data_IF_481705570728
#
_entry.id   IF_481705570728
#
_cell.length_a   1.000
_cell.length_b   1.000
_cell.length_c   1.000
_cell.angle_alpha   90.00
_cell.angle_beta   90.00
_cell.angle_gamma   90.00
#
_symmetry.space_group_name_H-M   'P 1'
#
loop_
_entity.id
_entity.type
_entity.pdbx_description
1 polymer ?
#
# COMPACT_ATOMS: atom_id res chain seq x y z
N UNK A 1 3.63 6.17 26.55
CA UNK A 1 3.35 5.90 25.30
C UNK A 1 4.77 6.74 24.54
N UNK A 2 5.20 5.82 24.08
CA UNK A 2 6.49 6.32 23.22
C UNK A 2 5.94 6.88 21.85
N UNK A 3 6.69 7.85 21.24
CA UNK A 3 5.85 8.75 20.10
C UNK A 3 7.04 8.13 19.26
N UNK A 4 6.51 6.55 18.28
CA UNK A 4 7.06 6.27 17.32
C UNK A 4 7.51 7.75 16.25
N UNK A 5 8.37 7.90 16.03
CA UNK A 5 8.83 8.56 14.43
C UNK A 5 9.14 7.73 14.04
N UNK A 6 8.19 8.47 12.42
CA UNK A 6 8.00 8.02 10.94
C UNK A 6 9.66 8.17 10.72
N UNK A 7 10.04 6.84 9.63
CA UNK A 7 11.58 6.63 9.33
C UNK A 7 11.68 6.08 7.88
N UNK A 8 12.19 6.57 6.89
CA UNK A 8 12.40 5.98 5.37
C UNK A 8 13.60 5.24 5.68
N UNK A 9 13.34 4.23 4.94
CA UNK A 9 14.46 3.04 4.89
C UNK A 9 15.32 3.29 3.42
N UNK A 10 16.51 3.08 2.78
CA UNK A 10 16.76 2.84 1.55
C UNK A 10 16.30 4.13 0.71
N UNK A 11 16.23 5.34 1.22
CA UNK A 11 15.60 6.53 0.17
C UNK A 11 13.87 6.27 0.22
N UNK A 12 13.49 5.52 0.90
CA UNK A 12 11.75 5.52 0.89
C UNK A 12 11.77 4.32 0.27
N UNK A 13 12.47 3.02 -0.15
CA UNK A 13 12.22 1.55 -0.60
C UNK A 13 10.90 1.24 0.61
N UNK A 14 11.32 1.18 1.75
CA UNK A 14 10.35 0.87 2.73
C UNK A 14 9.84 1.98 3.90
N UNK A 15 8.85 1.96 4.58
CA UNK A 15 8.66 3.05 5.49
C UNK A 15 8.34 2.97 6.72
N UNK A 16 8.55 2.82 8.06
CA UNK A 16 7.90 2.97 8.93
C UNK A 16 7.00 3.72 9.42
N UNK A 17 6.04 3.85 10.05
CA UNK A 17 4.96 4.68 9.62
C UNK A 17 4.93 5.16 11.27
N UNK A 18 5.06 6.07 12.04
CA UNK A 18 4.45 6.76 13.04
C UNK A 18 3.24 6.74 13.08
N UNK A 19 2.56 6.83 14.77
CA UNK A 19 0.93 7.17 14.60
C UNK A 19 0.36 8.03 13.98
N UNK A 20 1.27 9.33 13.82
CA UNK A 20 0.82 10.20 13.10
C UNK A 20 0.56 10.16 11.75
N UNK A 21 1.48 9.13 10.58
CA UNK A 21 1.20 8.70 10.03
C UNK A 21 0.71 7.43 9.43
N UNK A 22 0.22 6.65 10.32
CA UNK A 22 -0.40 5.76 10.47
C UNK A 22 -2.02 5.54 10.47
N UNK A 23 -2.40 6.66 11.06
CA UNK A 23 -3.78 7.26 11.91
C UNK A 23 -4.90 6.85 10.45
N UNK A 24 -4.45 7.88 9.16
CA UNK A 24 -5.17 7.84 8.14
C UNK A 24 -5.53 6.82 7.27
N UNK A 25 -4.00 5.97 7.06
CA UNK A 25 -3.84 4.23 6.95
C UNK A 25 -5.09 4.06 7.26
N UNK A 26 -4.65 3.50 8.70
CA UNK A 26 -5.73 2.55 9.26
C UNK A 26 -6.87 3.20 9.21
N UNK A 27 -7.77 4.49 9.11
CA UNK A 27 -9.14 4.85 9.02
C UNK A 27 -9.47 3.98 7.87
N UNK A 28 -8.85 4.45 6.76
CA UNK A 28 -8.85 4.21 5.39
C UNK A 28 -9.16 2.26 5.43
N UNK A 29 -7.92 1.80 5.88
CA UNK A 29 -8.13 0.34 5.63
C UNK A 29 -9.23 -0.33 6.51
N UNK A 30 -9.54 0.37 7.45
CA UNK A 30 -10.61 -0.35 8.55
C UNK A 30 -12.07 -0.06 7.51
N UNK A 31 -12.00 1.15 7.30
CA UNK A 31 -13.30 1.46 5.43
C UNK A 31 -13.15 0.22 4.51
N UNK A 32 -11.88 -0.33 3.98
CA UNK A 32 -11.75 -1.10 3.10
C UNK A 32 -12.10 -2.68 3.54
N UNK A 33 -11.50 -2.59 4.53
CA UNK A 33 -12.03 -4.13 4.85
C UNK A 33 -12.88 -4.63 5.72
N UNK A 34 -13.68 -3.52 6.37
CA UNK A 34 -14.79 -3.40 7.39
C UNK A 34 -14.23 -3.85 8.29
N UNK A 35 -13.36 -3.85 9.35
CA UNK A 35 -12.62 -4.31 10.44
C UNK A 35 -12.15 -2.87 11.27
N UNK A 36 -11.87 -3.18 12.22
CA UNK A 36 -11.75 -2.01 14.07
C UNK A 36 -10.39 -2.21 14.13
N UNK A 37 -9.69 -4.10 13.69
CA UNK A 37 -8.38 -4.04 14.63
C UNK A 37 -7.38 -3.85 14.14
N UNK A 38 -7.31 -3.51 13.03
CA UNK A 38 -5.85 -2.69 11.81
C UNK A 38 -5.07 -1.49 12.86
N UNK A 39 -3.67 -2.01 12.66
CA UNK A 39 -2.39 -1.58 13.47
C UNK A 39 -1.55 -1.36 12.07
N UNK A 40 -1.49 -0.65 11.25
CA UNK A 40 -0.31 0.08 10.36
C UNK A 40 0.47 -0.33 10.89
N UNK A 41 2.08 -0.51 10.57
CA UNK A 41 3.28 -0.99 11.00
C UNK A 41 4.40 0.04 9.55
N UNK A 42 4.10 -0.04 8.47
CA UNK A 42 5.17 0.80 7.14
C UNK A 42 3.97 0.42 6.23
N UNK A 43 4.60 1.04 5.14
CA UNK A 43 4.42 0.19 3.63
C UNK A 43 5.91 0.20 2.67
N UNK A 44 5.62 0.18 1.96
CA UNK A 44 7.03 0.00 0.87
C UNK A 44 6.86 1.20 -0.88
N UNK A 45 7.59 1.40 -1.06
CA UNK A 45 7.79 2.00 -2.50
C UNK A 45 6.69 1.81 -3.61
N UNK A 46 6.03 0.92 -3.52
CA UNK A 46 5.08 0.28 -4.27
C UNK A 46 4.18 0.55 -3.94
N UNK A 47 3.47 0.88 -2.44
CA UNK A 47 2.62 1.25 -2.32
C UNK A 47 1.51 0.21 -1.58
N UNK A 48 2.70 -0.87 -0.95
CA UNK A 48 2.05 -2.12 -0.65
C UNK A 48 2.23 -1.65 0.89
N UNK A 49 0.71 -1.77 1.76
CA UNK A 49 0.87 -1.52 3.47
C UNK A 49 1.27 -2.35 4.28
N UNK A 50 1.70 -2.88 5.52
CA UNK A 50 2.05 -3.56 5.89
C UNK A 50 1.27 -3.17 7.68
N UNK A 51 0.47 -3.81 7.84
CA UNK A 51 -0.28 -4.27 9.05
C UNK A 51 -0.78 -5.39 9.91
N UNK A 52 -1.11 -5.09 11.18
CA UNK A 52 -1.41 -5.89 12.09
C UNK A 52 -2.67 -6.33 12.31
N UNK A 53 -3.32 -7.47 13.02
CA UNK A 53 -4.77 -7.34 13.42
C UNK A 53 -4.92 -8.07 14.53
N UNK A 54 -5.20 -6.72 15.71
CA UNK A 54 -5.30 -7.33 16.98
C UNK A 54 -6.17 -8.45 17.24
N UNK A 55 -7.42 -8.76 16.50
CA UNK A 55 -8.88 -8.99 17.48
C UNK A 55 -9.30 -10.00 16.33
N UNK A 56 -8.02 -11.32 15.44
CA UNK A 56 -8.52 -11.88 14.57
C UNK A 56 -8.61 -13.30 15.36
N UNK A 57 -9.17 -14.29 15.02
CA UNK A 57 -9.17 -15.36 15.46
C UNK A 57 -8.65 -16.64 14.52
N UNK A 58 -8.41 -16.05 13.12
CA UNK A 58 -7.61 -16.81 12.26
C UNK A 58 -6.34 -16.37 12.20
N UNK A 59 -5.97 -15.21 12.39
CA UNK A 59 -4.69 -14.46 12.15
C UNK A 59 -3.90 -14.66 13.40
N UNK A 60 -2.58 -15.13 13.82
CA UNK A 60 -2.23 -14.56 14.86
C UNK A 60 -1.89 -13.11 15.01
N UNK A 61 -1.88 -12.00 16.00
CA UNK A 61 -1.65 -10.75 16.67
C UNK A 61 -0.21 -10.03 15.79
N UNK A 62 0.83 -11.15 15.90
CA UNK A 62 2.09 -10.87 15.27
C UNK A 62 2.21 -10.78 13.95
N UNK A 63 1.30 -11.25 13.37
CA UNK A 63 1.25 -11.38 11.63
C UNK A 63 1.07 -10.13 11.04
N UNK A 64 2.26 -9.90 10.26
CA UNK A 64 2.35 -8.81 9.48
C UNK A 64 1.46 -9.16 8.26
N UNK A 65 0.23 -8.47 7.35
CA UNK A 65 -0.30 -8.84 6.59
C UNK A 65 -0.31 -7.50 5.63
N UNK A 66 0.28 -7.97 4.16
CA UNK A 66 0.59 -7.08 3.34
C UNK A 66 -0.74 -6.81 3.02
N UNK A 67 -1.33 -5.78 2.39
CA UNK A 67 -2.08 -5.48 1.30
C UNK A 67 -1.81 -4.93 0.12
N UNK A 68 -2.06 -5.00 -0.97
CA UNK A 68 -1.37 -3.67 -2.32
C UNK A 68 -2.65 -3.65 -3.33
N UNK A 69 -2.79 -2.13 -2.76
CA UNK A 69 -4.19 -1.61 -3.63
C UNK A 69 -4.37 -1.65 -4.93
N UNK A 70 -2.99 -1.95 -5.61
CA UNK A 70 -3.15 -1.71 -7.15
C UNK A 70 -3.40 -3.14 -7.65
N UNK A 71 -3.52 -4.55 -7.07
CA UNK A 71 -4.00 -5.47 -7.44
C UNK A 71 -5.47 -5.97 -6.26
N UNK A 72 -5.60 -5.15 -5.57
CA UNK A 72 -6.46 -5.73 -4.27
C UNK A 72 -6.24 -6.87 -3.27
N UNK A 73 -4.67 -7.54 -3.88
CA UNK A 73 -4.32 -8.66 -3.46
C UNK A 73 -4.18 -7.93 -1.40
N UNK A 74 -4.59 -9.29 -0.40
CA UNK A 74 -3.81 -8.99 1.04
C UNK A 74 -3.71 -10.65 1.29
N UNK A 75 -2.77 -10.50 1.95
CA UNK A 75 -2.30 -11.52 2.47
C UNK A 75 -1.16 -11.69 3.97
N UNK A 76 -0.78 -12.94 4.39
CA UNK A 76 0.49 -12.99 5.22
C UNK A 76 1.51 -13.29 5.16
N UNK A 77 2.55 -11.98 5.29
CA UNK A 77 3.98 -11.80 5.01
C UNK A 77 4.76 -12.64 5.73
N UNK A 78 4.39 -12.24 7.09
CA UNK A 78 5.82 -12.38 8.32
C UNK A 78 5.57 -12.36 9.91
N UNK A 79 6.59 -12.51 10.43
CA UNK A 79 6.28 -11.96 11.75
C UNK A 79 6.04 -10.77 12.13
N UNK A 80 5.67 -10.19 13.28
CA UNK A 80 5.78 -8.44 13.30
C UNK A 80 7.69 -8.52 13.85
N UNK A 81 7.93 -9.60 14.74
CA UNK A 81 9.63 -9.57 14.98
C UNK A 81 10.76 -9.34 13.77
N UNK A 82 10.39 -10.63 12.53
CA UNK A 82 11.00 -10.42 11.19
C UNK A 82 10.87 -9.40 10.68
N UNK A 83 9.98 -8.21 10.58
CA UNK A 83 9.66 -7.22 9.69
C UNK A 83 10.55 -6.39 10.78
N UNK A 84 10.52 -6.10 11.73
CA UNK A 84 11.46 -5.19 12.82
C UNK A 84 12.55 -5.49 12.76
N UNK A 85 13.27 -6.64 12.82
CA UNK A 85 14.65 -7.02 12.98
C UNK A 85 15.33 -6.67 11.42
N UNK A 86 14.33 -6.85 9.97
CA UNK A 86 14.64 -6.77 9.04
C UNK A 86 15.24 -5.33 8.64
N UNK A 87 14.21 -4.20 8.95
CA UNK A 87 13.99 -3.17 9.42
C UNK A 87 15.82 -2.20 9.84
N UNK A 88 16.00 -3.48 11.39
CA UNK A 88 16.77 -3.07 11.64
C UNK A 88 18.46 -3.10 11.08
N UNK A 89 18.36 -4.64 11.05
CA UNK A 89 19.55 -4.86 9.77
C UNK A 89 19.71 -3.94 8.43
N UNK A 90 18.61 -3.44 8.22
CA UNK A 90 18.48 -3.16 6.58
C UNK A 90 18.81 -3.90 5.66
N UNK A 91 18.01 -5.39 5.70
CA UNK A 91 17.63 -6.31 4.98
C UNK A 91 16.24 -5.90 4.68
N UNK A 92 15.19 -5.75 4.90
CA UNK A 92 14.13 -5.01 4.42
C UNK A 92 14.43 -4.67 3.11
N UNK A 93 15.14 -3.65 2.91
CA UNK A 93 15.51 -3.19 1.39
C UNK A 93 15.49 -4.03 0.79
N UNK A 94 16.19 -5.15 0.77
CA UNK A 94 16.19 -6.49 -0.38
C UNK A 94 14.76 -7.13 -0.37
N UNK A 95 14.30 -7.13 0.90
CA UNK A 95 13.03 -7.90 0.81
C UNK A 95 11.70 -6.93 0.21
N UNK A 96 11.54 -5.62 0.02
CA UNK A 96 10.67 -4.97 -0.92
C UNK A 96 11.34 -4.14 -2.71
N UNK A 97 12.01 -5.05 -2.62
CA UNK A 97 12.85 -4.76 -4.31
C UNK A 97 13.51 -3.78 -3.99
N UNK A 98 14.67 -3.17 -3.78
CA UNK A 98 15.01 -1.85 -3.55
C UNK A 98 15.68 -1.83 -4.73
N UNK A 99 16.40 -2.68 -5.09
CA UNK A 99 16.49 -2.23 -6.70
C UNK A 99 16.24 -2.23 -7.51
N UNK A 100 14.48 -2.60 -7.73
CA UNK A 100 13.86 -2.11 -9.01
C UNK A 100 13.43 -0.76 -8.48
N UNK A 101 13.48 -0.08 -7.24
CA UNK A 101 13.31 1.00 -6.62
C UNK A 101 14.85 2.06 -7.32
N UNK A 102 15.50 1.70 -7.19
CA UNK A 102 16.69 2.08 -7.38
C UNK A 102 16.72 2.23 -9.06
N UNK A 103 16.52 1.60 -9.51
CA UNK A 103 16.28 1.65 -11.36
C UNK A 103 15.46 2.99 -11.27
N UNK A 104 14.52 2.83 -10.54
CA UNK A 104 13.26 3.44 -11.11
C UNK A 104 13.58 5.07 -10.83
N UNK A 105 14.44 5.49 -9.63
CA UNK A 105 15.17 7.07 -9.02
C UNK A 105 16.00 7.30 -10.41
N UNK A 106 17.03 6.33 -10.64
CA UNK A 106 17.58 6.26 -11.49
C UNK A 106 16.99 7.00 -13.00
N UNK A 107 16.29 6.50 -13.14
CA UNK A 107 15.42 6.45 -14.83
C UNK A 107 14.54 8.14 -14.46
N UNK A 108 13.64 8.34 -13.08
CA UNK A 108 13.37 9.25 -13.16
C UNK A 108 13.50 10.90 -13.17
N UNK A 109 15.04 10.59 -12.34
CA UNK A 109 15.90 11.21 -11.83
C UNK A 109 15.15 12.11 -10.20
N UNK A 110 14.85 11.29 -9.41
CA UNK A 110 14.06 11.18 -8.06
C UNK A 110 14.92 10.87 -7.34
N UNK A 111 15.32 11.71 -6.58
CA UNK A 111 16.40 11.40 -4.99
C UNK A 111 15.78 10.53 -4.41
N UNK A 112 14.63 10.18 -3.97
CA UNK A 112 13.98 9.45 -3.10
C UNK A 112 12.40 9.94 -2.66
N UNK A 113 11.73 8.60 -1.79
CA UNK A 113 10.38 9.29 -1.82
C UNK A 113 9.96 9.69 -0.38
N UNK A 114 9.17 10.73 -0.20
CA UNK A 114 8.75 10.98 1.28
C UNK A 114 8.04 9.92 2.25
N UNK A 115 7.75 10.11 3.44
CA UNK A 115 7.31 9.70 3.94
C UNK A 115 5.85 9.96 3.92
N UNK A 116 4.48 8.92 3.60
CA UNK A 116 3.51 9.19 3.32
C UNK A 116 3.29 9.30 1.35
N UNK A 117 4.45 8.55 0.81
CA UNK A 117 4.51 9.01 -0.76
C UNK A 117 4.95 7.42 -1.31
N UNK A 118 4.40 6.83 -2.36
CA UNK A 118 4.79 5.75 -3.06
C UNK A 118 4.82 5.85 -4.62
N UNK A 119 4.89 4.98 -4.90
CA UNK A 119 5.27 4.71 -6.68
C UNK A 119 4.48 3.91 -6.95
N UNK A 120 3.10 3.75 -7.02
CA UNK A 120 2.34 2.59 -7.29
C UNK A 120 2.38 2.57 -9.40
N UNK A 121 1.83 1.14 -9.65
CA UNK A 121 1.44 1.64 -11.19
C UNK A 121 0.60 2.41 -11.61
N UNK A 122 1.02 3.00 -12.94
CA UNK A 122 0.50 4.29 -13.74
C UNK A 122 -1.31 3.69 -13.89
N UNK A 123 -1.40 2.72 -13.68
CA UNK A 123 -2.99 1.84 -13.55
C UNK A 123 -2.84 0.81 -12.89
N UNK A 124 -3.62 0.58 -12.24
CA UNK A 124 -4.20 -0.36 -11.15
C UNK A 124 -4.30 -1.71 -12.39
N UNK A 125 -3.83 -2.96 -11.34
CA UNK A 125 -3.56 -4.19 -12.37
C UNK A 125 -4.68 -4.74 -12.29
N UNK A 126 -6.15 -4.37 -11.00
CA UNK A 126 -7.28 -4.76 -11.02
C UNK A 126 -8.26 -4.44 -12.60
N UNK A 127 -7.64 -3.27 -12.95
CA UNK A 127 -7.89 -2.64 -14.12
C UNK A 127 -7.40 -3.12 -15.28
N UNK A 128 -6.33 -3.99 -15.24
CA UNK A 128 -5.73 -4.36 -16.73
C UNK A 128 -4.29 -3.84 -17.18
N UNK A 129 -3.75 -3.15 -16.02
CA UNK A 129 -2.08 -2.00 -15.49
C UNK A 129 -1.80 -3.09 -15.73
N UNK A 130 -0.14 -2.84 -16.40
CA UNK A 130 1.11 -3.48 -15.75
C UNK A 130 1.67 -3.35 -14.88
N UNK A 131 2.24 -3.94 -13.76
CA UNK A 131 2.78 -3.49 -12.61
C UNK A 131 4.19 -2.81 -12.70
N UNK A 132 5.31 -2.80 -14.21
CA UNK A 132 6.42 -2.83 -14.49
C UNK A 132 5.82 -1.57 -15.19
N UNK A 133 4.52 -0.68 -15.60
CA UNK A 133 4.31 0.55 -15.75
C UNK A 133 3.89 1.73 -14.39
N UNK A 134 5.15 2.08 -14.04
CA UNK A 134 4.99 2.64 -12.38
C UNK A 134 4.95 4.17 -12.85
N UNK A 135 4.20 4.93 -12.20
CA UNK A 135 4.30 6.64 -11.75
C UNK A 135 5.23 7.19 -12.02
N UNK A 136 5.50 7.99 -12.71
CA UNK A 136 6.76 8.62 -13.52
C UNK A 136 7.37 9.81 -12.24
N UNK A 137 6.07 9.78 -11.25
CA UNK A 137 6.60 10.94 -9.97
C UNK A 137 5.82 10.01 -8.62
N UNK A 138 6.53 10.62 -7.53
CA UNK A 138 5.92 10.28 -6.26
C UNK A 138 4.28 10.51 -6.14
N UNK A 139 3.56 9.78 -5.44
CA UNK A 139 2.16 9.92 -5.05
C UNK A 139 1.88 9.86 -3.72
N UNK A 140 1.10 10.40 -3.26
CA UNK A 140 0.81 10.15 -2.00
C UNK A 140 -0.22 8.47 -1.92
N UNK A 141 0.75 7.86 -0.55
CA UNK A 141 -0.11 6.72 -0.35
C UNK A 141 -1.48 6.44 0.08
N UNK A 142 -2.31 7.32 1.22
CA UNK A 142 -3.44 7.26 1.15
C UNK A 142 -4.18 7.52 -0.22
N UNK A 143 -3.93 8.56 -0.50
CA UNK A 143 -4.37 8.43 -1.74
C UNK A 143 -4.80 7.59 -3.16
N UNK A 144 -3.63 7.00 -2.75
CA UNK A 144 -3.23 5.60 -3.83
C UNK A 144 -4.47 4.72 -3.61
N UNK A 145 -4.56 4.37 -2.21
CA UNK A 145 -5.45 3.45 -1.59
C UNK A 145 -6.60 3.67 -1.54
N UNK A 146 -7.05 4.97 -1.57
CA UNK A 146 -8.29 5.80 -1.51
C UNK A 146 -8.74 5.66 -2.98
N UNK A 147 -8.24 6.03 -4.00
CA UNK A 147 -8.27 5.55 -5.49
C UNK A 147 -8.91 3.86 -5.67
N UNK A 148 -8.06 3.16 -5.09
CA UNK A 148 -8.01 2.14 -5.91
C UNK A 148 -9.40 1.62 -4.89
N UNK A 149 -9.69 1.86 -4.15
CA UNK A 149 -10.41 1.06 -2.91
C UNK A 149 -12.40 1.70 -3.48
N UNK A 150 -12.01 3.43 -4.07
CA UNK A 150 -13.70 3.67 -4.80
C UNK A 150 -13.73 2.42 -5.91
N UNK A 151 -12.47 2.73 -7.05
CA UNK A 151 -12.39 2.12 -8.15
C UNK A 151 -12.78 0.33 -7.97
N UNK A 152 -12.26 -0.25 -7.11
CA UNK A 152 -12.79 -1.82 -6.61
C UNK A 152 -14.31 -1.32 -6.08
N UNK A 153 -14.85 -0.50 -5.46
CA UNK A 153 -16.36 -0.14 -4.92
C UNK A 153 -16.77 -0.14 -6.08
N UNK A 154 -16.74 0.25 -7.06
CA UNK A 154 -17.71 1.02 -8.20
C UNK A 154 -17.97 -0.48 -9.06
N UNK A 155 -16.56 -1.10 -9.35
CA UNK A 155 -17.00 -2.06 -10.28
C UNK A 155 -17.64 -3.39 -9.12
N UNK A 156 -17.47 -3.49 -8.07
CA UNK A 156 -18.23 -4.50 -7.83
C UNK A 156 -19.83 -3.74 -7.64
N UNK A 157 -20.20 -2.60 -7.61
CA UNK A 157 -21.30 -2.43 -7.55
C UNK A 157 -22.48 -2.10 -8.98
N UNK A 158 -21.06 -2.03 -9.74
CA UNK A 158 -21.33 -2.54 -11.82
C UNK A 158 -21.97 -3.88 -11.72
N UNK A 159 -21.35 -4.85 -10.82
CA UNK A 159 -21.44 -6.32 -10.92
C UNK A 159 -20.39 -7.14 -11.99
N UNK A 160 -19.44 -5.67 -12.78
CA UNK A 160 -18.18 -6.56 -13.25
C UNK A 160 -17.15 -7.73 -13.11
N UNK A 161 -17.13 -8.58 -13.78
CA UNK A 161 -16.44 -9.25 -13.57
C UNK A 161 -14.99 -9.26 -14.04
N UNK A 162 -13.60 -9.93 -13.06
CA UNK A 162 -12.46 -9.95 -14.20
C UNK A 162 -12.68 -10.01 -15.37
N UNK A 163 -11.73 -9.38 -16.28
CA UNK A 163 -11.73 -9.71 -17.79
C UNK A 163 -13.22 -8.42 -18.14
N UNK A 164 -13.93 -8.16 -18.11
CA UNK A 164 -15.59 -7.50 -18.20
C UNK A 164 -14.46 -5.85 -19.05
N UNK A 165 -14.97 -5.61 -19.68
CA UNK A 165 -14.87 -4.22 -20.69
C UNK A 165 -15.39 -3.36 -19.28
N UNK A 166 -14.50 -2.19 -19.17
CA UNK A 166 -14.74 -1.20 -17.80
C UNK A 166 -15.13 -0.24 -18.81
N UNK A 167 -16.90 -0.29 -18.54
CA UNK A 167 -17.38 1.34 -19.15
C UNK A 167 -17.28 2.12 -17.85
N UNK A 168 -17.41 3.21 -19.22
CA UNK A 168 -17.06 4.94 -19.22
C UNK A 168 -17.51 5.50 -17.57
N UNK A 169 -18.68 4.79 -17.03
CA UNK A 169 -19.51 5.20 -15.76
C UNK A 169 -18.89 4.64 -14.70
N UNK A 170 -17.66 3.82 -14.64
CA UNK A 170 -17.03 3.82 -13.13
C UNK A 170 -15.85 4.96 -12.97
N UNK A 171 -15.74 5.74 -14.32
CA UNK A 171 -14.96 7.02 -13.88
C UNK A 171 -15.95 8.58 -14.24
N UNK A 172 -17.11 8.11 -14.16
CA UNK A 172 -17.85 9.42 -14.15
C UNK A 172 -18.40 9.97 -12.95
N UNK A 173 -17.37 10.66 -12.43
CA UNK A 173 -17.82 11.34 -10.69
C UNK A 173 -18.88 11.85 -10.53
N UNK A 174 -19.50 11.70 -11.63
CA UNK A 174 -21.56 12.55 -11.37
C UNK A 174 -22.03 11.61 -10.58
N UNK A 175 -22.23 9.99 -11.23
CA UNK A 175 -22.72 9.16 -10.70
C UNK A 175 -22.53 8.45 -9.47
N UNK A 176 -21.65 9.08 -8.85
CA UNK A 176 -20.69 8.57 -7.83
C UNK A 176 -20.78 9.29 -6.33
N UNK A 177 -21.21 10.76 -6.90
CA UNK A 177 -21.11 11.90 -5.59
C UNK A 177 -23.11 11.44 -4.96
#
# INVERSE_FOLDING_TARGET
>A
MSIHHSQAVAHGAFQVLGTGDAEPVDELLRDVFGRNDIATIGADWRGIVYFTLADDDEVDASTVVGFDASSGSSGPLATLEEVMAAVADGDIAEAVDAESFDAWRVATGVDGIAVGDCVPPSLPEFIGGDPAERAVEPLSLVSHIASCAALMGRIEQLGLAPGDDIPDEVFDATRWE
#
